data_IF_539281113536
#
_entry.id   IF_539281113536
#
_cell.length_a   1.000
_cell.length_b   1.000
_cell.length_c   1.000
_cell.angle_alpha   90.00
_cell.angle_beta   90.00
_cell.angle_gamma   90.00
#
_symmetry.space_group_name_H-M   'P 1'
#
loop_
_entity.id
_entity.type
_entity.pdbx_description
1 polymer ?
#
# COMPACT_ATOMS: atom_id res chain seq x y z
N UNK A 1 5.69 17.29 17.49
CA UNK A 1 5.42 16.06 17.57
C UNK A 1 4.75 15.36 16.59
N UNK A 2 5.39 14.63 15.21
CA UNK A 2 4.75 14.10 13.95
C UNK A 2 3.49 13.09 14.80
N UNK A 3 2.81 12.59 14.22
CA UNK A 3 2.00 11.80 14.57
C UNK A 3 2.16 10.47 14.00
N UNK A 4 1.53 9.19 15.13
CA UNK A 4 2.15 7.81 14.34
C UNK A 4 1.58 7.80 13.08
N UNK A 5 0.23 8.13 12.33
CA UNK A 5 -0.37 8.48 11.20
C UNK A 5 0.51 9.02 9.82
N UNK A 6 1.18 10.24 10.41
CA UNK A 6 2.18 10.92 9.37
C UNK A 6 3.41 10.56 9.47
N UNK A 7 3.72 9.54 10.69
CA UNK A 7 4.90 8.65 10.07
C UNK A 7 4.41 7.50 9.08
N UNK A 8 3.28 6.78 9.78
CA UNK A 8 2.79 5.96 8.78
C UNK A 8 2.23 6.22 7.05
N UNK A 9 2.23 7.68 6.62
CA UNK A 9 2.07 7.91 5.43
C UNK A 9 3.42 8.24 5.06
N UNK A 10 4.36 8.88 5.84
CA UNK A 10 5.94 9.43 4.86
C UNK A 10 6.75 7.71 4.62
N UNK A 11 6.16 6.64 5.67
CA UNK A 11 6.97 5.13 5.48
C UNK A 11 6.29 4.96 4.12
N UNK A 12 4.85 5.18 3.94
CA UNK A 12 4.56 4.20 2.22
C UNK A 12 4.86 4.89 1.49
N UNK A 13 5.33 6.64 1.56
CA UNK A 13 5.46 7.25 0.50
C UNK A 13 7.09 6.83 0.16
N UNK A 14 7.68 6.59 1.15
CA UNK A 14 9.55 6.35 1.06
C UNK A 14 9.07 4.75 0.49
N UNK A 15 8.21 3.58 0.73
CA UNK A 15 8.53 2.42 -0.16
C UNK A 15 7.74 2.11 -1.40
N UNK A 16 6.53 2.92 -1.70
CA UNK A 16 5.79 3.13 -2.24
C UNK A 16 4.85 1.97 -2.84
N UNK A 17 5.33 0.85 -2.79
CA UNK A 17 4.81 -0.28 -3.51
C UNK A 17 4.79 -1.36 -2.32
N UNK A 18 3.09 -1.58 -1.92
CA UNK A 18 2.15 -2.23 -1.11
C UNK A 18 2.57 -3.92 -1.73
N UNK A 19 2.35 -5.26 -1.10
CA UNK A 19 2.21 -6.28 -1.59
C UNK A 19 0.58 -6.00 -1.21
N UNK A 20 -0.31 -6.17 -1.68
CA UNK A 20 -1.86 -5.85 -2.06
C UNK A 20 -2.30 -7.71 -1.74
N UNK A 21 -3.31 -7.93 -0.45
CA UNK A 21 -4.07 -9.46 -0.30
C UNK A 21 -5.28 -9.30 -0.70
N UNK A 22 -6.20 -9.90 -1.09
CA UNK A 22 -7.22 -9.92 -1.26
C UNK A 22 -8.10 -11.35 -1.13
N UNK A 23 -9.07 -11.62 -1.03
CA UNK A 23 -9.90 -12.67 -0.63
C UNK A 23 -10.91 -12.61 -1.87
N UNK A 24 -10.05 -14.18 -2.58
CA UNK A 24 -10.72 -14.43 -3.72
C UNK A 24 -12.26 -14.73 -3.65
N UNK A 25 -13.10 -15.31 -4.43
CA UNK A 25 -14.64 -15.98 -4.24
C UNK A 25 -14.24 -17.31 -4.08
N UNK A 26 -13.78 -18.09 -3.69
CA UNK A 26 -13.45 -19.64 -3.75
C UNK A 26 -12.59 -19.51 -1.82
N UNK A 27 -12.46 -18.24 -1.32
CA UNK A 27 -11.75 -18.04 -0.33
C UNK A 27 -10.28 -17.91 0.30
N UNK A 28 -10.02 -18.31 -1.04
CA UNK A 28 -8.55 -18.16 -1.06
C UNK A 28 -7.61 -16.48 -1.04
N UNK A 29 -6.68 -16.80 -0.32
CA UNK A 29 -5.86 -14.89 -0.46
C UNK A 29 -4.79 -15.08 -1.70
N UNK A 30 -4.75 -13.92 -2.55
CA UNK A 30 -3.91 -13.62 -3.34
C UNK A 30 -3.21 -12.47 -3.31
N UNK A 31 -1.97 -11.73 -3.22
CA UNK A 31 -1.34 -11.10 -3.11
C UNK A 31 -0.53 -10.83 -4.30
N UNK A 32 -0.36 -9.34 -4.80
CA UNK A 32 0.32 -8.76 -5.76
C UNK A 32 0.74 -7.55 -5.88
N UNK A 33 1.98 -6.86 -5.95
CA UNK A 33 2.17 -6.10 -6.05
C UNK A 33 1.47 -4.93 -6.75
N UNK A 34 1.64 -3.70 -5.73
CA UNK A 34 0.39 -2.49 -6.17
C UNK A 34 1.38 -1.46 -5.91
N UNK A 35 1.45 0.08 -6.71
CA UNK A 35 2.33 0.80 -6.45
C UNK A 35 1.25 1.77 -5.50
N UNK A 36 1.34 2.34 -4.40
CA UNK A 36 0.48 3.18 -4.03
C UNK A 36 0.28 4.97 -4.98
N UNK A 37 -0.65 5.54 -4.42
CA UNK A 37 -0.75 6.53 -5.46
C UNK A 37 -0.73 7.78 -4.81
N UNK A 38 0.07 9.05 -5.10
CA UNK A 38 -0.22 10.45 -3.97
C UNK A 38 -1.52 10.14 -3.63
N UNK A 39 -1.15 10.89 -2.42
CA UNK A 39 -2.23 11.35 -1.66
C UNK A 39 -3.46 12.22 -2.18
N UNK A 40 -4.77 11.47 -1.88
CA UNK A 40 -5.69 12.41 -2.46
C UNK A 40 -7.12 12.57 -1.55
N UNK A 41 -7.90 13.25 -1.50
CA UNK A 41 -9.19 13.37 -0.92
C UNK A 41 -9.98 12.02 -0.83
N UNK A 42 -10.90 11.09 -0.46
CA UNK A 42 -11.66 10.35 -0.51
C UNK A 42 -11.64 9.21 0.06
N UNK A 43 -10.40 8.38 0.31
CA UNK A 43 -9.69 7.64 1.08
C UNK A 43 -8.48 8.05 1.24
N UNK A 44 -7.53 7.13 2.38
CA UNK A 44 -6.60 6.96 2.99
C UNK A 44 -5.33 6.74 2.08
N UNK A 45 -5.66 5.75 1.27
CA UNK A 45 -4.64 5.82 0.12
C UNK A 45 -5.40 4.83 -0.92
N UNK A 46 -4.17 5.52 -2.32
CA UNK A 46 -5.06 5.28 -3.83
C UNK A 46 -3.96 4.12 -4.33
N UNK A 47 -4.87 3.38 -5.28
CA UNK A 47 -4.31 2.63 -5.98
C UNK A 47 -5.05 2.53 -7.63
N UNK A 48 -4.35 2.19 -8.63
CA UNK A 48 -4.87 2.03 -9.99
C UNK A 48 -5.05 0.61 -10.61
N UNK A 49 -5.45 -0.03 -11.15
CA UNK A 49 -5.94 -1.26 -11.74
C UNK A 49 -6.54 -1.58 -12.78
N UNK A 50 -6.83 -2.05 -13.69
CA UNK A 50 -8.22 -2.11 -14.24
C UNK A 50 -9.04 -2.86 -13.92
N UNK A 51 -10.79 -2.91 -14.49
CA UNK A 51 -11.71 -3.56 -13.98
C UNK A 51 -11.48 -5.46 -14.42
N UNK A 52 -10.71 -5.59 -15.29
CA UNK A 52 -10.70 -6.79 -15.77
C UNK A 52 -9.97 -7.84 -14.71
N UNK A 53 -8.84 -7.23 -13.41
CA UNK A 53 -8.15 -8.09 -12.71
C UNK A 53 -8.68 -8.53 -11.73
N UNK A 54 -7.46 -9.54 -11.55
CA UNK A 54 -8.46 -10.17 -10.35
C UNK A 54 -8.67 -9.23 -8.88
N UNK A 55 -7.79 -8.70 -8.78
CA UNK A 55 -7.94 -7.30 -8.01
C UNK A 55 -9.08 -6.89 -7.54
N UNK A 56 -9.35 -6.56 -9.07
CA UNK A 56 -11.44 -5.46 -9.21
C UNK A 56 -12.00 -6.65 -8.76
N UNK A 57 -12.22 -7.79 -9.27
CA UNK A 57 -12.93 -8.72 -8.88
C UNK A 57 -12.91 -9.34 -7.92
N UNK A 58 -11.59 -9.27 -7.24
CA UNK A 58 -11.86 -10.09 -5.30
C UNK A 58 -12.18 -8.71 -4.38
N UNK A 59 -12.27 -7.57 -4.71
CA UNK A 59 -12.66 -6.42 -3.52
C UNK A 59 -14.11 -6.26 -4.28
N UNK A 60 -15.13 -6.47 -5.25
CA UNK A 60 -16.13 -6.43 -5.42
C UNK A 60 -16.71 -7.62 -4.92
N UNK A 61 -15.90 -8.84 -4.54
CA UNK A 61 -16.99 -10.06 -3.72
C UNK A 61 -16.46 -9.60 -2.32
N UNK A 62 -15.37 -9.26 -1.31
CA UNK A 62 -14.88 -9.16 -0.40
C UNK A 62 -14.23 -8.03 -0.48
N UNK A 63 -14.07 -6.69 0.67
CA UNK A 63 -13.83 -5.40 0.21
C UNK A 63 -13.13 -5.49 1.48
N UNK A 64 -12.02 -6.32 2.55
CA UNK A 64 -11.35 -6.52 2.82
C UNK A 64 -10.56 -6.99 2.34
N UNK A 65 -8.97 -6.11 2.64
CA UNK A 65 -7.61 -6.59 1.75
C UNK A 65 -6.74 -6.13 2.88
N UNK A 66 -5.55 -6.50 3.11
CA UNK A 66 -4.61 -6.14 3.90
C UNK A 66 -2.81 -5.55 2.62
N UNK A 67 -2.30 -4.80 2.75
CA UNK A 67 -1.32 -4.12 2.78
C UNK A 67 -0.18 -4.05 3.28
N UNK A 68 0.64 -5.02 2.42
CA UNK A 68 2.04 -5.23 2.86
C UNK A 68 3.04 -4.37 2.77
N UNK A 69 3.91 -3.79 3.06
CA UNK A 69 5.11 -3.03 2.27
C UNK A 69 6.34 -3.39 3.70
N UNK A 70 7.48 -3.34 2.62
CA UNK A 70 9.09 -3.49 3.44
C UNK A 70 9.85 -3.26 2.39
N UNK A 71 10.79 -2.63 3.17
CA UNK A 71 11.87 -2.13 3.03
C UNK A 71 13.44 -2.85 3.31
N UNK A 72 13.62 -3.44 2.61
CA UNK A 72 14.85 -4.36 2.47
C UNK A 72 15.88 -3.74 3.26
N UNK A 73 16.41 -2.93 2.93
CA UNK A 73 17.51 -2.13 3.26
C UNK A 73 17.58 -1.62 4.54
N UNK A 74 16.12 -1.30 5.46
CA UNK A 74 16.50 -1.30 6.68
C UNK A 74 15.62 -2.03 7.31
N UNK A 75 15.00 -3.21 7.15
CA UNK A 75 13.99 -4.41 7.56
C UNK A 75 12.74 -3.62 8.19
N UNK A 76 12.84 -2.61 7.69
CA UNK A 76 11.32 -1.39 8.19
C UNK A 76 9.83 -1.87 7.14
N UNK A 77 9.23 -1.90 7.79
CA UNK A 77 7.76 -2.71 7.25
C UNK A 77 6.44 -2.19 7.96
N UNK A 78 5.49 -2.57 7.29
CA UNK A 78 4.17 -2.03 7.23
C UNK A 78 3.12 -2.93 7.29
N UNK A 79 2.15 -3.28 8.11
CA UNK A 79 1.52 -4.05 7.36
C UNK A 79 0.06 -3.27 7.96
N UNK A 80 -0.91 -2.87 6.91
CA UNK A 80 -2.12 -2.23 6.64
C UNK A 80 -3.36 -3.16 6.62
N UNK A 81 -4.59 -3.18 7.26
CA UNK A 81 -5.78 -3.70 7.35
C UNK A 81 -6.70 -2.74 7.05
N UNK A 82 -7.48 -3.06 6.21
CA UNK A 82 -8.68 -1.99 5.52
C UNK A 82 -9.34 -2.45 4.61
N UNK A 83 -10.47 -1.57 3.91
CA UNK A 83 -11.62 -1.51 3.40
C UNK A 83 -11.62 -1.40 2.21
N UNK A 84 -11.81 -2.25 0.74
CA UNK A 84 -11.30 -0.89 -0.25
C UNK A 84 -12.89 -0.50 -0.63
N UNK A 85 -12.74 0.75 -1.62
CA UNK A 85 -14.03 0.71 -2.86
C UNK A 85 -13.59 1.13 -3.83
N UNK A 86 -14.50 0.32 -4.96
CA UNK A 86 -13.98 0.54 -6.35
C UNK A 86 -14.31 2.08 -7.20
N UNK A 87 -13.27 2.96 -7.32
CA UNK A 87 -14.08 4.13 -8.25
C UNK A 87 -14.21 4.29 -9.35
N UNK A 88 -14.58 4.69 -10.21
CA UNK A 88 -14.10 4.97 -11.49
C UNK A 88 -14.81 6.49 -11.82
N UNK A 89 -14.66 7.50 -10.92
CA UNK A 89 -15.24 8.74 -11.20
C UNK A 89 -13.94 9.42 -11.85
N UNK A 90 -14.35 10.00 -12.83
CA UNK A 90 -13.51 10.61 -14.10
C UNK A 90 -12.30 12.18 -13.26
N UNK A 91 -12.60 13.03 -12.17
CA UNK A 91 -12.33 13.63 -11.80
C UNK A 91 -10.88 13.53 -11.01
N UNK A 92 -11.63 12.04 -10.39
CA UNK A 92 -10.52 11.08 -9.73
C UNK A 92 -9.32 10.47 -10.02
N UNK A 93 -10.20 10.21 -11.31
CA UNK A 93 -8.42 9.51 -12.31
C UNK A 93 -7.56 10.32 -12.60
N UNK A 94 -8.70 11.84 -12.93
CA UNK A 94 -7.71 12.68 -13.90
C UNK A 94 -6.85 13.46 -12.75
N UNK A 95 -7.20 13.45 -11.23
CA UNK A 95 -6.54 14.03 -9.95
C UNK A 95 -5.51 13.28 -9.41
N UNK A 96 -5.20 11.96 -10.27
CA UNK A 96 -4.47 10.56 -9.26
C UNK A 96 -3.80 10.30 -10.61
N UNK A 97 -3.65 10.83 -11.90
CA UNK A 97 -3.11 10.15 -12.93
C UNK A 97 -1.92 10.48 -13.21
N UNK A 98 -0.95 9.83 -13.34
CA UNK A 98 0.65 9.56 -13.30
C UNK A 98 1.04 8.78 -15.14
N UNK A 99 1.61 9.12 -15.60
CA UNK A 99 2.47 9.21 -17.12
C UNK A 99 2.68 7.40 -16.71
N UNK A 100 3.25 7.18 -16.03
CA UNK A 100 4.21 5.67 -15.75
C UNK A 100 2.93 4.35 -15.55
N UNK A 101 1.61 5.14 -15.54
CA UNK A 101 0.24 3.86 -15.72
C UNK A 101 0.56 3.49 -17.15
N UNK A 102 0.92 4.43 -17.93
CA UNK A 102 1.24 3.72 -19.67
C UNK A 102 1.76 2.60 -19.66
N UNK A 103 3.03 2.97 -18.80
CA UNK A 103 3.81 1.18 -18.80
C UNK A 103 2.99 -0.05 -18.38
N UNK A 104 1.99 0.56 -17.36
CA UNK A 104 1.05 -1.18 -16.77
C UNK A 104 -0.06 -1.45 -17.46
N UNK A 105 -0.75 -0.11 -18.12
CA UNK A 105 -1.76 -0.82 -19.04
C UNK A 105 -1.89 -0.57 -20.39
N UNK A 106 -0.44 -0.85 -20.90
CA UNK A 106 -0.69 -0.50 -22.42
C UNK A 106 -1.57 -1.68 -22.83
N UNK A 107 -2.15 -1.33 -23.93
CA UNK A 107 -2.82 -2.28 -24.76
C UNK A 107 -2.71 -2.02 -26.05
N UNK A 108 -2.52 -2.90 -26.51
CA UNK A 108 -1.62 -3.24 -28.29
C UNK A 108 -2.47 -2.64 -29.59
N UNK A 109 -2.58 -1.02 -29.46
CA UNK A 109 -3.24 -0.12 -30.61
C UNK A 109 -4.39 0.63 -29.87
N UNK A 110 -4.51 0.59 -28.63
CA UNK A 110 -5.65 1.87 -28.07
C UNK A 110 -4.90 2.80 -27.26
N UNK A 111 -4.57 4.19 -28.31
CA UNK A 111 -4.03 5.44 -27.73
C UNK A 111 -4.16 6.12 -26.56
N UNK A 112 -5.90 5.53 -25.53
CA UNK A 112 -6.19 5.77 -24.57
C UNK A 112 -5.87 5.26 -23.12
N UNK A 113 -4.94 4.10 -23.91
CA UNK A 113 -4.50 2.88 -22.41
C UNK A 113 -3.58 3.48 -21.66
N UNK A 114 -4.23 3.27 -20.33
CA UNK A 114 -3.24 4.50 -19.05
C UNK A 114 -3.60 5.48 -19.09
N UNK A 115 -4.22 6.17 -20.21
CA UNK A 115 -4.66 7.64 -19.36
C UNK A 115 -6.12 7.99 -19.36
N UNK A 116 -6.37 9.01 -18.75
CA UNK A 116 -7.61 9.13 -17.89
C UNK A 116 -8.59 9.33 -18.64
N UNK A 117 -8.56 8.96 -20.14
CA UNK A 117 -9.63 8.39 -21.01
C UNK A 117 -9.96 6.94 -21.23
N UNK A 118 -8.91 6.00 -20.37
CA UNK A 118 -9.09 4.78 -20.49
C UNK A 118 -10.39 4.10 -19.91
N UNK A 119 -11.00 3.70 -20.37
CA UNK A 119 -12.52 2.91 -19.62
C UNK A 119 -12.19 2.02 -18.80
N UNK A 120 -11.18 1.12 -19.39
CA UNK A 120 -10.68 0.36 -18.14
C UNK A 120 -10.12 0.38 -16.76
N UNK A 121 -9.83 1.43 -16.40
CA UNK A 121 -9.21 1.95 -15.22
C UNK A 121 -10.59 2.37 -14.02
N UNK A 122 -9.87 1.67 -13.19
CA UNK A 122 -10.57 1.65 -11.96
C UNK A 122 -9.61 1.94 -10.56
N UNK A 123 -10.06 3.15 -10.05
CA UNK A 123 -9.39 3.19 -8.66
C UNK A 123 -9.76 2.47 -7.50
N UNK A 124 -8.98 1.80 -6.74
CA UNK A 124 -9.09 1.58 -5.81
C UNK A 124 -8.81 2.02 -4.46
N UNK A 125 -9.69 3.16 -3.55
CA UNK A 125 -9.72 3.51 -2.05
C UNK A 125 -9.58 2.86 -0.97
N UNK A 126 -8.79 3.25 -0.53
CA UNK A 126 -8.44 2.27 0.70
C UNK A 126 -8.64 3.07 2.23
N UNK A 127 -9.52 2.68 3.00
CA UNK A 127 -9.75 3.28 4.29
C UNK A 127 -8.99 2.50 5.39
N UNK A 128 -8.00 2.72 6.14
CA UNK A 128 -7.20 2.16 6.78
C UNK A 128 -8.04 1.84 8.39
N UNK A 129 -8.33 0.52 8.65
CA UNK A 129 -8.77 0.15 9.97
C UNK A 129 -7.99 0.30 11.12
N UNK A 130 -6.22 -0.51 10.52
CA UNK A 130 -5.69 -0.67 11.53
C UNK A 130 -4.11 -0.89 11.05
N UNK A 131 -3.25 -0.50 11.54
CA UNK A 131 -1.80 -0.35 10.95
C UNK A 131 -0.63 -0.74 11.82
N UNK A 132 0.13 -1.77 11.54
CA UNK A 132 1.40 -2.06 12.50
C UNK A 132 2.54 -1.76 11.92
N UNK A 133 3.26 -1.03 11.95
CA UNK A 133 4.46 -0.78 11.35
C UNK A 133 5.92 -0.77 12.18
N UNK A 134 6.95 -0.77 11.88
CA UNK A 134 8.48 -1.06 12.25
C UNK A 134 9.16 0.26 11.68
N UNK A 135 9.21 1.73 12.43
CA UNK A 135 10.09 2.57 11.95
C UNK A 135 11.41 2.69 12.61
N UNK A 136 12.68 2.43 12.27
CA UNK A 136 13.92 2.81 12.83
C UNK A 136 13.91 4.26 13.20
N UNK A 137 14.25 4.59 14.60
CA UNK A 137 14.45 5.92 14.97
C UNK A 137 15.90 6.08 15.16
N UNK A 138 16.53 5.07 14.60
CA UNK A 138 18.11 5.27 15.24
C UNK A 138 18.81 5.26 13.33
N UNK A 139 19.77 6.09 13.22
CA UNK A 139 20.66 6.44 12.30
C UNK A 139 21.20 4.93 11.80
N UNK A 140 21.25 4.52 10.34
CA UNK A 140 21.40 3.61 9.75
C UNK A 140 22.82 2.79 10.51
N UNK A 141 23.93 3.37 10.67
CA UNK A 141 25.03 3.28 11.12
C UNK A 141 25.10 2.51 12.71
N UNK A 142 24.32 2.90 13.61
CA UNK A 142 23.70 2.53 14.59
C UNK A 142 23.21 0.79 14.71
N UNK A 143 22.23 1.04 13.57
CA UNK A 143 21.55 -0.31 13.52
C UNK A 143 22.05 -1.25 12.70
N UNK A 144 22.68 -1.40 11.93
CA UNK A 144 24.12 -2.12 11.63
C UNK A 144 24.90 -2.66 12.35
N UNK A 145 25.22 -1.72 13.31
CA UNK A 145 25.92 -1.74 14.47
C UNK A 145 25.35 -3.09 15.30
N UNK A 146 23.86 -2.93 15.67
CA UNK A 146 22.71 -3.56 16.76
C UNK A 146 23.24 -5.11 16.04
N UNK A 147 22.66 -4.35 15.13
CA UNK A 147 22.44 -6.19 14.13
C UNK A 147 23.65 -7.09 14.07
N UNK A 148 24.81 -6.13 13.96
CA UNK A 148 25.82 -7.78 14.31
C UNK A 148 26.66 -7.63 14.95
N UNK A 149 25.88 -6.70 16.28
CA UNK A 149 26.40 -7.49 17.83
C UNK A 149 25.08 -8.08 18.03
N UNK A 150 24.04 -8.25 17.93
CA UNK A 150 22.80 -9.17 17.96
C UNK A 150 23.39 -10.52 17.68
N UNK A 151 24.32 -10.52 16.22
CA UNK A 151 24.34 -11.96 15.50
C UNK A 151 25.64 -12.48 16.12
N UNK A 152 26.58 -11.65 16.52
CA UNK A 152 27.68 -12.16 17.61
C UNK A 152 27.48 -12.66 19.08
N UNK A 153 26.43 -11.57 19.23
CA UNK A 153 26.08 -12.40 21.44
C UNK A 153 25.08 -13.17 21.31
N UNK A 154 23.90 -13.07 20.08
CA UNK A 154 22.95 -14.02 19.87
C UNK A 154 21.67 -13.21 20.50
N UNK A 155 22.20 -11.95 21.45
CA UNK A 155 21.11 -10.96 22.15
C UNK A 155 19.91 -10.55 20.81
N UNK A 156 18.71 -10.41 21.07
CA UNK A 156 17.90 -9.55 20.69
C UNK A 156 18.26 -8.26 19.82
N UNK A 157 18.31 -7.62 18.67
CA UNK A 157 19.02 -6.49 18.31
C UNK A 157 17.89 -5.36 18.99
N UNK A 158 18.32 -4.33 19.70
CA UNK A 158 17.14 -3.35 19.95
C UNK A 158 17.29 -2.45 18.99
N UNK A 159 16.42 -2.23 17.79
CA UNK A 159 15.72 -1.72 16.30
C UNK A 159 15.04 -1.18 16.67
N UNK A 160 13.60 -1.03 17.46
CA UNK A 160 12.92 -0.51 17.96
C UNK A 160 11.78 -1.27 18.01
N UNK A 161 10.45 -0.59 18.52
CA UNK A 161 9.17 -1.41 18.70
C UNK A 161 8.15 -1.29 17.35
N UNK A 162 7.60 -2.48 17.08
CA UNK A 162 6.37 -1.93 16.09
C UNK A 162 5.46 -0.68 16.94
N UNK A 163 5.27 0.29 16.19
CA UNK A 163 4.29 1.30 16.54
C UNK A 163 2.71 0.39 16.13
N UNK A 164 1.31 0.76 17.01
CA UNK A 164 0.13 0.53 15.99
C UNK A 164 -0.87 1.78 15.65
N UNK A 165 -1.05 1.30 15.20
CA UNK A 165 -2.72 2.55 14.60
C UNK A 165 -3.91 1.57 14.68
N UNK A 166 -4.92 2.22 15.61
CA UNK A 166 -6.81 1.39 15.68
C UNK A 166 -7.63 2.62 15.15
N UNK A 167 -8.18 2.58 14.37
CA UNK A 167 -9.26 3.40 14.02
C UNK A 167 -10.91 2.53 14.55
N UNK A 168 -11.23 3.77 15.62
CA UNK A 168 -12.96 2.81 15.29
C UNK A 168 -13.28 2.41 14.33
N UNK A 169 -14.22 1.28 14.03
CA UNK A 169 -14.82 0.91 12.97
C UNK A 169 -16.60 1.96 12.66
N UNK A 170 -16.29 2.62 11.77
CA UNK A 170 -17.41 3.34 11.64
C UNK A 170 -18.46 2.22 11.41
N UNK A 171 -19.63 2.23 12.36
CA UNK A 171 -20.93 1.49 12.28
C UNK A 171 -21.93 1.90 11.33
#
# INVERSE_FOLDING_TARGET
>A
MTSDLEVLYSQIEEIEVAMMTTRRPDGHLQSRAMATQKRAAGADLWFVTAETTSAARDIGHDAHLNLSYYKDRTREWISVSGIASLSREKAKIEELYSEDWRMWFSDDGDPRAGTPEDPSLVLIGVEIHAATFLKLDKPQPVVLYELAKGFLTHDQPEIGEPRRIERPVST
#
